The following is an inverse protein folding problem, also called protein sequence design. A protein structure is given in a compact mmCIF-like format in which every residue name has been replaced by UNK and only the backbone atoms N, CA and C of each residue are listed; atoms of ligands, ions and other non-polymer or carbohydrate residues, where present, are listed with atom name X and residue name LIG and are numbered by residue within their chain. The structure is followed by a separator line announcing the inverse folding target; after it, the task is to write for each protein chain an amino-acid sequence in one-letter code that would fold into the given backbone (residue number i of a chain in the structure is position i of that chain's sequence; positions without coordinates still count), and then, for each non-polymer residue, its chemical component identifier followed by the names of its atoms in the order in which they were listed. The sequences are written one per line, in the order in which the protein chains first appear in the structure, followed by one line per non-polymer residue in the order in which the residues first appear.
data_IF_163215324659
#
_entry.id   IF_163215324659
#
_cell.length_a   1.000
_cell.length_b   1.000
_cell.length_c   1.000
_cell.angle_alpha   90.00
_cell.angle_beta   90.00
_cell.angle_gamma   90.00
#
_symmetry.space_group_name_H-M   'P 1'
#
loop_
_entity.id
_entity.type
_entity.pdbx_description
1 polymer ?
#
# COMPACT_ATOMS: atom_id res chain seq x y z
N UNK A 1 -49.98 20.83 -30.69
CA UNK A 1 -49.49 20.02 -29.16
C UNK A 1 -48.28 19.63 -29.25
N UNK A 2 -47.66 20.61 -28.13
CA UNK A 2 -45.97 20.65 -27.77
C UNK A 2 -45.61 19.60 -27.48
N UNK A 3 -44.46 19.06 -28.53
CA UNK A 3 -43.66 18.30 -28.41
C UNK A 3 -42.38 18.88 -27.08
N UNK A 4 -42.48 17.53 -26.15
CA UNK A 4 -41.42 17.69 -24.93
C UNK A 4 -39.93 17.77 -25.34
N UNK A 5 -40.00 19.16 -24.29
CA UNK A 5 -38.35 19.21 -24.40
C UNK A 5 -37.73 18.21 -23.27
N UNK A 6 -36.19 18.01 -24.25
CA UNK A 6 -34.97 17.58 -23.74
C UNK A 6 -34.24 18.28 -23.04
N UNK A 7 -33.99 18.12 -21.61
CA UNK A 7 -33.15 19.20 -20.74
C UNK A 7 -33.52 18.42 -19.13
N UNK A 8 -32.12 17.29 -18.71
CA UNK A 8 -31.73 17.44 -17.72
C UNK A 8 -30.84 17.16 -17.89
N UNK A 9 -29.50 18.17 -18.11
CA UNK A 9 -28.22 18.36 -17.84
C UNK A 9 -28.18 18.87 -16.09
N UNK A 10 -27.55 17.99 -14.77
CA UNK A 10 -27.97 18.38 -13.67
C UNK A 10 -27.22 17.30 -13.15
N UNK A 11 -25.50 17.55 -13.34
CA UNK A 11 -24.66 17.64 -12.17
C UNK A 11 -24.98 16.58 -11.25
N UNK A 12 -23.73 15.46 -11.57
CA UNK A 12 -23.51 14.30 -10.99
C UNK A 12 -22.09 15.13 -10.08
N UNK A 13 -22.31 15.69 -9.14
CA UNK A 13 -21.16 16.69 -8.23
C UNK A 13 -20.75 14.99 -7.57
N UNK A 14 -19.70 14.48 -8.50
CA UNK A 14 -18.94 13.53 -7.64
C UNK A 14 -17.68 14.39 -7.32
N UNK A 15 -18.19 15.31 -5.98
CA UNK A 15 -16.40 15.37 -5.03
C UNK A 15 -16.19 14.51 -4.84
N UNK A 16 -15.30 13.76 -5.30
CA UNK A 16 -14.09 12.80 -4.85
C UNK A 16 -13.22 13.70 -5.14
N UNK A 17 -12.61 14.93 -4.12
CA UNK A 17 -11.43 15.41 -4.16
C UNK A 17 -10.59 14.39 -2.77
N UNK A 18 -11.09 13.22 -2.91
CA UNK A 18 -10.34 12.29 -1.85
C UNK A 18 -8.62 11.88 -2.46
N UNK A 19 -7.84 12.98 -2.42
CA UNK A 19 -6.53 12.52 -2.75
C UNK A 19 -5.70 10.88 -2.20
N UNK A 20 -5.92 10.65 -3.56
CA UNK A 20 -5.43 8.88 -3.24
C UNK A 20 -4.40 8.67 -2.32
N UNK A 21 -3.42 9.54 -2.09
CA UNK A 21 -2.35 9.65 -0.93
C UNK A 21 -3.60 9.51 0.28
N UNK A 22 -4.40 10.25 0.40
CA UNK A 22 -4.81 9.91 2.01
C UNK A 22 -5.74 8.59 2.24
N UNK A 23 -5.90 8.03 0.88
CA UNK A 23 -7.27 7.29 0.49
C UNK A 23 -5.92 5.75 1.18
N UNK A 24 -4.79 5.54 0.65
CA UNK A 24 -3.79 4.77 0.40
C UNK A 24 -3.11 4.63 2.23
N UNK A 25 -3.20 6.11 3.03
CA UNK A 25 -2.75 6.05 4.17
C UNK A 25 -3.59 5.66 5.44
N UNK A 26 -5.36 5.95 4.67
CA UNK A 26 -6.40 4.90 5.38
C UNK A 26 -6.57 3.65 5.68
N UNK A 27 -6.10 2.99 4.20
CA UNK A 27 -6.26 1.38 4.12
C UNK A 27 -4.13 0.76 4.45
N UNK A 28 -4.05 2.01 4.90
CA UNK A 28 -2.72 1.23 5.06
C UNK A 28 -2.09 0.32 6.70
N UNK A 29 -2.48 -1.29 6.17
CA UNK A 29 -2.01 -2.44 6.82
C UNK A 29 -0.88 -2.20 7.88
N UNK A 30 0.23 -1.21 7.52
CA UNK A 30 1.59 -1.06 8.29
C UNK A 30 1.41 -0.88 9.62
N UNK A 31 -0.01 -0.28 10.27
CA UNK A 31 -0.18 -0.19 11.85
C UNK A 31 -0.63 -1.40 12.38
N UNK A 32 -1.11 -2.50 11.64
CA UNK A 32 -1.46 -3.59 12.17
C UNK A 32 -0.63 -5.00 11.74
N UNK A 33 0.63 -4.76 11.18
CA UNK A 33 1.82 -5.84 11.08
C UNK A 33 2.49 -5.77 12.29
N UNK A 34 2.68 -6.86 12.91
CA UNK A 34 3.56 -6.88 13.90
C UNK A 34 5.21 -7.48 13.87
N UNK A 35 5.65 -6.27 13.32
CA UNK A 35 7.09 -6.38 12.52
C UNK A 35 7.82 -7.01 13.95
N UNK A 36 7.76 -6.93 15.09
CA UNK A 36 8.97 -7.93 15.67
C UNK A 36 8.92 -9.12 15.59
N UNK A 37 7.73 -9.99 15.19
CA UNK A 37 7.22 -11.27 15.25
C UNK A 37 7.30 -11.88 13.46
N UNK A 38 7.66 -10.81 12.64
CA UNK A 38 7.69 -11.23 11.03
C UNK A 38 8.75 -12.20 11.28
N UNK A 39 8.28 -13.45 10.52
CA UNK A 39 9.54 -13.79 10.05
C UNK A 39 9.92 -14.09 8.53
N UNK A 40 11.33 -14.25 7.90
CA UNK A 40 12.13 -14.23 6.70
C UNK A 40 12.71 -15.40 6.56
N UNK A 41 12.04 -16.07 5.54
CA UNK A 41 13.44 -17.00 4.94
C UNK A 41 13.82 -16.70 3.65
N UNK A 42 14.95 -17.64 3.21
CA UNK A 42 15.98 -17.13 2.36
C UNK A 42 16.60 -15.91 2.56
N UNK A 43 16.53 -15.44 3.71
CA UNK A 43 17.48 -14.06 3.81
C UNK A 43 19.02 -14.06 3.65
N UNK A 44 20.15 -13.37 3.34
CA UNK A 44 20.94 -13.30 3.38
C UNK A 44 21.66 -12.88 4.97
N UNK A 45 21.09 -12.02 5.47
CA UNK A 45 21.33 -11.29 6.74
C UNK A 45 20.17 -11.88 7.67
N UNK A 46 20.37 -12.45 8.75
CA UNK A 46 18.83 -13.08 9.49
C UNK A 46 18.83 -11.53 10.38
N UNK A 47 16.95 -11.51 10.40
CA UNK A 47 16.26 -10.31 10.39
C UNK A 47 16.00 -9.30 9.45
N UNK A 48 16.71 -9.36 8.47
CA UNK A 48 16.83 -7.92 7.84
C UNK A 48 15.37 -7.86 7.13
N UNK A 49 14.64 -9.16 6.59
CA UNK A 49 13.39 -8.99 6.26
C UNK A 49 12.63 -8.07 7.34
N UNK A 50 12.92 -7.97 8.39
CA UNK A 50 11.61 -7.08 9.69
C UNK A 50 11.96 -5.71 8.86
N UNK A 51 13.23 -5.38 8.44
CA UNK A 51 13.54 -3.84 7.73
C UNK A 51 12.98 -3.29 7.20
N UNK A 52 12.76 -4.40 6.49
CA UNK A 52 11.37 -3.52 5.07
C UNK A 52 10.21 -3.02 5.02
N UNK A 53 9.50 -3.20 6.02
CA UNK A 53 7.97 -2.78 5.99
C UNK A 53 8.30 -1.05 6.46
N UNK A 54 7.52 -0.69 6.25
CA UNK A 54 7.64 1.16 6.28
C UNK A 54 6.43 1.82 5.99
N UNK A 55 5.80 3.12 6.79
CA UNK A 55 4.64 3.59 6.05
C UNK A 55 4.79 4.42 4.97
N UNK A 56 3.90 4.72 4.45
CA UNK A 56 3.43 4.96 3.13
C UNK A 56 4.44 6.24 2.73
N UNK A 57 4.48 7.27 3.59
CA UNK A 57 5.29 8.65 3.77
C UNK A 57 6.97 8.25 3.16
N UNK A 58 7.44 6.82 3.43
CA UNK A 58 8.61 6.41 3.43
C UNK A 58 8.94 5.19 2.29
N UNK A 59 7.91 5.58 1.19
CA UNK A 59 8.05 4.53 0.04
C UNK A 59 8.83 4.70 -0.84
N UNK A 60 9.70 5.90 -0.68
CA UNK A 60 10.53 6.37 -1.40
C UNK A 60 12.46 6.46 -1.04
N UNK A 61 12.34 5.80 0.60
CA UNK A 61 13.38 5.22 1.33
C UNK A 61 13.85 3.82 0.97
N UNK A 62 15.40 3.65 0.16
CA UNK A 62 15.61 2.43 -0.30
C UNK A 62 17.16 2.44 0.43
N UNK A 63 16.93 2.67 1.91
CA UNK A 63 18.74 2.21 2.94
C UNK A 63 17.94 1.02 3.51
N UNK A 64 16.86 0.91 3.82
CA UNK A 64 17.10 -0.75 4.43
C UNK A 64 16.05 -1.93 3.26
N UNK A 65 16.71 -3.00 2.60
CA UNK A 65 16.26 -3.59 2.18
C UNK A 65 16.93 -5.06 2.71
N UNK A 66 16.06 -5.77 1.90
CA UNK A 66 16.67 -7.39 2.35
C UNK A 66 17.17 -8.16 0.87
N UNK A 67 18.10 -8.96 1.48
CA UNK A 67 18.37 -9.63 -0.06
C UNK A 67 19.01 -11.08 0.07
N UNK A 68 18.16 -11.96 -1.09
CA UNK A 68 18.17 -13.20 -0.72
C UNK A 68 19.28 -14.09 -1.10
N UNK A 69 19.35 -14.91 -0.42
CA UNK A 69 20.84 -15.40 0.02
C UNK A 69 20.97 -16.68 -1.52
N UNK A 70 20.43 -17.31 -2.38
CA UNK A 70 20.26 -18.15 -3.18
C UNK A 70 19.79 -17.88 -4.43
N UNK A 71 18.48 -17.85 -4.42
CA UNK A 71 17.90 -17.69 -5.70
C UNK A 71 16.87 -16.50 -5.46
N UNK A 72 15.97 -15.59 -6.03
CA UNK A 72 15.60 -14.65 -6.35
C UNK A 72 14.07 -14.60 -5.30
N UNK A 73 13.86 -15.78 -4.72
CA UNK A 73 12.75 -15.94 -4.17
C UNK A 73 13.09 -15.53 -2.33
N UNK A 74 12.04 -14.72 -1.28
CA UNK A 74 12.16 -14.75 -0.37
C UNK A 74 10.23 -15.24 0.23
N UNK A 75 10.56 -15.45 1.33
CA UNK A 75 9.31 -15.65 1.80
C UNK A 75 8.93 -15.15 2.87
N UNK A 76 8.26 -14.09 3.52
CA UNK A 76 7.52 -13.52 4.31
C UNK A 76 6.16 -14.00 5.41
N UNK A 77 6.14 -14.62 6.87
CA UNK A 77 5.62 -14.63 7.65
C UNK A 77 4.89 -14.05 8.27
N UNK A 78 3.92 -13.24 8.07
CA UNK A 78 2.98 -11.83 8.87
C UNK A 78 2.74 -12.64 9.68
N UNK A 79 2.06 -12.40 11.27
CA UNK A 79 1.21 -12.95 12.19
C UNK A 79 0.42 -11.92 12.24
#
# INVERSE_FOLDING_TARGET
MAGHGHGHGGHCEHEHEENPAELGVAYSLYTKIDTENVQCLNEVMEESGKLVFKPWEKRLETDKFVESDVDEELLFNIP
#
